data_IF_587914311789
#
_entry.id   IF_587914311789
#
_cell.length_a   1.000
_cell.length_b   1.000
_cell.length_c   1.000
_cell.angle_alpha   90.00
_cell.angle_beta   90.00
_cell.angle_gamma   90.00
#
_symmetry.space_group_name_H-M   'P 1'
#
loop_
_entity.id
_entity.type
_entity.pdbx_description
1 polymer ?
#
# COMPACT_ATOMS: atom_id res chain seq x y z
N UNK A 1 3.28 -17.61 20.35
CA UNK A 1 2.42 -16.72 20.83
C UNK A 1 1.89 -17.12 22.47
N UNK A 2 2.16 -18.23 22.68
CA UNK A 2 1.99 -17.80 24.26
C UNK A 2 3.00 -17.92 25.00
N UNK A 3 4.04 -17.77 24.71
CA UNK A 3 5.43 -17.27 25.58
C UNK A 3 5.47 -15.51 25.43
N UNK A 4 4.73 -15.03 24.07
CA UNK A 4 4.79 -13.62 24.34
C UNK A 4 3.87 -12.88 24.81
N UNK A 5 2.44 -13.92 25.03
CA UNK A 5 1.31 -13.60 25.99
C UNK A 5 1.54 -13.72 27.37
N UNK A 6 2.75 -14.38 27.62
CA UNK A 6 3.41 -14.56 28.83
C UNK A 6 4.03 -13.46 29.17
N UNK A 7 4.91 -12.93 28.23
CA UNK A 7 5.74 -11.72 28.79
C UNK A 7 4.70 -10.36 28.65
N UNK A 8 3.16 -10.62 28.09
CA UNK A 8 2.71 -9.16 28.68
C UNK A 8 2.02 -9.31 29.53
N UNK A 9 1.57 -10.05 30.31
CA UNK A 9 0.80 -10.73 31.69
C UNK A 9 2.03 -9.58 32.33
N UNK A 10 1.11 -8.46 33.28
CA UNK A 10 1.77 -7.69 34.22
C UNK A 10 2.54 -6.82 33.96
N UNK A 11 2.85 -6.33 32.63
CA UNK A 11 3.23 -5.64 32.14
C UNK A 11 2.02 -4.14 31.96
N UNK A 12 2.70 -3.23 32.03
CA UNK A 12 2.19 -2.06 31.77
C UNK A 12 2.15 -1.45 29.83
N UNK A 13 0.48 -1.73 29.28
CA UNK A 13 0.91 -1.85 27.85
C UNK A 13 0.26 -0.88 27.21
N UNK A 14 0.71 -0.01 26.51
CA UNK A 14 0.38 0.82 25.97
C UNK A 14 0.16 0.95 24.44
N UNK A 15 -1.21 1.24 23.94
CA UNK A 15 -1.36 1.26 22.24
C UNK A 15 -1.88 2.56 21.85
N UNK A 16 -1.08 3.10 21.20
CA UNK A 16 -1.05 4.25 20.32
C UNK A 16 -2.01 4.45 18.96
N UNK A 17 -2.94 5.23 18.61
CA UNK A 17 -3.71 5.72 17.47
C UNK A 17 -4.66 4.39 17.69
N UNK A 18 -5.42 4.34 18.63
CA UNK A 18 -6.38 3.15 19.18
C UNK A 18 -7.73 2.97 18.22
N UNK A 19 -8.16 4.21 17.85
CA UNK A 19 -8.79 4.61 16.73
C UNK A 19 -8.68 3.99 15.49
N UNK A 20 -7.67 3.88 15.08
CA UNK A 20 -6.76 3.49 13.54
C UNK A 20 -6.90 2.11 13.71
N UNK A 21 -7.31 1.60 12.25
CA UNK A 21 -7.42 0.11 11.90
C UNK A 21 -6.06 -0.88 12.73
N UNK A 22 -5.08 -0.77 12.80
CA UNK A 22 -4.25 -1.61 13.42
C UNK A 22 -4.04 -1.15 15.08
N UNK A 23 -4.41 0.00 15.72
CA UNK A 23 -4.63 0.04 17.29
C UNK A 23 -6.24 -0.83 17.90
N UNK A 24 -6.90 -0.43 17.15
CA UNK A 24 -8.14 -1.46 17.53
C UNK A 24 -7.81 -2.68 17.19
N UNK A 25 -7.28 -3.31 16.29
CA UNK A 25 -7.06 -4.29 16.25
C UNK A 25 -6.45 -5.30 17.23
N UNK A 26 -5.28 -4.63 17.36
CA UNK A 26 -4.34 -4.69 18.99
C UNK A 26 -4.67 -4.78 19.99
N UNK A 27 -5.86 -4.02 20.40
CA UNK A 27 -6.55 -3.27 21.50
C UNK A 27 -7.26 -4.78 21.36
N UNK A 28 -8.18 -5.51 20.77
CA UNK A 28 -8.86 -6.99 20.47
C UNK A 28 -8.54 -7.95 20.87
N UNK A 29 -7.35 -8.08 20.11
CA UNK A 29 -5.60 -9.13 21.18
C UNK A 29 -5.98 -9.01 21.71
N UNK A 30 -5.51 -8.09 23.15
CA UNK A 30 -4.94 -7.07 24.23
C UNK A 30 -6.10 -8.06 24.89
N UNK A 31 -7.08 -7.71 24.96
CA UNK A 31 -8.78 -7.98 25.65
C UNK A 31 -8.91 -9.70 25.35
N UNK A 32 -8.85 -9.57 24.01
CA UNK A 32 -9.26 -11.13 23.50
C UNK A 32 -8.52 -12.26 24.48
N UNK A 33 -7.27 -11.96 25.15
CA UNK A 33 -6.15 -12.79 25.97
C UNK A 33 -6.24 -12.63 26.99
N UNK A 34 -7.13 -11.55 28.08
CA UNK A 34 -7.00 -11.01 28.77
C UNK A 34 -6.37 -10.41 29.66
N UNK A 35 -5.69 -9.60 28.51
CA UNK A 35 -4.41 -8.64 29.35
C UNK A 35 -4.59 -7.72 30.07
N UNK A 36 -4.21 -7.48 31.37
CA UNK A 36 -4.94 -5.98 32.83
C UNK A 36 -3.61 -5.21 32.03
N UNK A 37 -3.84 -4.26 32.50
CA UNK A 37 -2.59 -3.40 32.65
C UNK A 37 -3.04 -2.21 31.35
N UNK A 38 -3.81 -2.17 30.31
CA UNK A 38 -3.72 -1.64 28.70
C UNK A 38 -3.96 -0.11 28.64
N UNK A 39 -3.37 0.80 28.77
CA UNK A 39 -4.09 1.92 28.22
C UNK A 39 -3.81 2.54 26.86
N UNK A 40 -5.08 3.06 26.38
CA UNK A 40 -5.12 3.33 25.24
C UNK A 40 -5.12 4.88 25.08
N UNK A 41 -4.37 5.22 23.65
CA UNK A 41 -4.11 6.67 23.26
C UNK A 41 -4.36 6.98 21.66
N UNK A 42 -5.05 8.15 21.85
CA UNK A 42 -5.49 8.89 20.69
C UNK A 42 -5.35 10.35 20.52
N UNK A 43 -4.78 10.77 19.23
CA UNK A 43 -5.02 12.29 19.70
C UNK A 43 -6.22 12.90 18.94
N UNK A 44 -7.25 12.46 18.97
CA UNK A 44 -8.77 12.10 18.68
C UNK A 44 -9.67 12.64 19.89
N UNK A 45 -10.56 13.78 20.05
CA UNK A 45 -11.16 14.14 20.86
C UNK A 45 -12.62 12.53 21.20
N UNK A 46 -12.67 12.41 22.30
CA UNK A 46 -13.67 11.62 22.51
C UNK A 46 -14.47 11.84 21.88
N UNK A 47 -15.60 12.50 21.45
CA UNK A 47 -16.78 12.77 20.71
C UNK A 47 -16.39 12.93 18.86
N UNK A 48 -15.11 12.26 18.76
CA UNK A 48 -14.74 12.13 17.05
C UNK A 48 -14.37 10.94 16.97
N UNK A 49 -14.66 9.84 18.16
CA UNK A 49 -13.85 8.91 18.36
C UNK A 49 -14.63 7.64 17.15
N UNK A 50 -15.95 7.96 16.93
CA UNK A 50 -16.68 7.38 15.95
C UNK A 50 -16.56 7.68 14.44
N UNK A 51 -16.51 9.04 14.33
CA UNK A 51 -15.69 9.77 13.36
C UNK A 51 -14.75 8.58 12.78
N UNK A 52 -13.29 8.95 13.61
CA UNK A 52 -12.06 8.53 12.89
C UNK A 52 -11.84 7.13 13.44
N UNK A 53 -12.41 6.27 13.74
CA UNK A 53 -12.65 5.03 13.71
C UNK A 53 -13.24 3.98 12.48
N UNK A 54 -14.21 4.77 11.89
CA UNK A 54 -15.00 4.45 10.68
C UNK A 54 -13.82 5.20 9.27
N UNK A 55 -13.25 6.43 9.67
CA UNK A 55 -12.29 6.51 8.70
C UNK A 55 -11.39 6.10 8.44
N UNK A 56 -11.00 5.60 9.28
CA UNK A 56 -9.55 4.58 9.40
C UNK A 56 -9.76 2.82 8.73
N UNK A 57 -11.16 2.41 9.02
CA UNK A 57 -11.97 1.44 9.12
C UNK A 57 -12.28 0.87 7.36
N UNK A 58 -11.83 0.90 6.48
CA UNK A 58 -11.85 1.41 4.77
C UNK A 58 -12.25 -0.19 3.92
N UNK A 59 -12.68 -0.21 3.16
CA UNK A 59 -13.19 -1.42 2.46
C UNK A 59 -13.96 -2.33 2.73
N UNK A 60 -14.65 -2.03 3.96
CA UNK A 60 -15.84 -3.06 4.47
C UNK A 60 -17.04 -1.85 4.40
N UNK A 61 -18.18 -2.50 4.13
CA UNK A 61 -19.59 -2.20 4.53
C UNK A 61 -20.16 -1.01 5.96
N UNK A 62 -20.86 -0.12 5.57
CA UNK A 62 -21.38 0.59 6.12
C UNK A 62 -21.61 -0.28 7.65
N UNK A 63 -22.19 -1.26 7.47
CA UNK A 63 -22.88 -2.27 8.57
C UNK A 63 -22.02 -3.05 9.07
N UNK A 64 -20.97 -3.74 8.45
CA UNK A 64 -19.78 -3.80 9.30
C UNK A 64 -18.90 -3.26 10.07
N UNK A 65 -18.85 -2.00 9.46
CA UNK A 65 -18.36 -0.64 10.48
C UNK A 65 -18.76 -0.33 11.48
N UNK A 66 -20.51 -0.30 11.35
CA UNK A 66 -20.74 -0.36 13.02
C UNK A 66 -20.89 -1.35 13.87
N UNK A 67 -20.62 -2.59 13.56
CA UNK A 67 -20.83 -3.84 13.95
C UNK A 67 -19.24 -4.04 14.85
N UNK A 68 -18.19 -3.87 13.97
CA UNK A 68 -17.16 -3.46 14.43
C UNK A 68 -16.83 -2.06 15.55
N UNK A 69 -17.22 -1.25 15.21
CA UNK A 69 -17.03 -0.33 16.28
C UNK A 69 -17.95 -0.41 17.11
N UNK A 70 -19.24 -1.48 17.51
CA UNK A 70 -19.68 -1.87 19.01
C UNK A 70 -18.90 -2.90 19.98
N UNK A 71 -18.04 -3.59 19.16
CA UNK A 71 -17.20 -4.74 19.34
C UNK A 71 -15.62 -3.40 19.87
N UNK A 72 -15.73 -2.72 19.08
CA UNK A 72 -14.07 -1.41 19.68
C UNK A 72 -14.44 -0.89 20.92
N UNK A 73 -15.60 -0.46 21.11
CA UNK A 73 -16.64 0.50 22.22
C UNK A 73 -16.12 -0.82 23.42
N UNK A 74 -16.84 -1.94 23.37
CA UNK A 74 -16.38 -2.88 24.19
C UNK A 74 -15.31 -3.35 24.85
N UNK A 75 -14.46 -3.29 23.86
CA UNK A 75 -12.77 -3.51 24.16
C UNK A 75 -12.04 -1.98 25.00
N UNK A 76 -12.62 -0.92 24.19
CA UNK A 76 -12.19 0.23 24.56
C UNK A 76 -12.83 0.43 26.66
N UNK A 77 -13.36 -0.70 26.47
CA UNK A 77 -14.43 0.08 27.68
C UNK A 77 -13.32 -0.68 29.47
N UNK A 78 -12.23 -1.80 28.51
CA UNK A 78 -11.45 -2.40 29.56
C UNK A 78 -9.92 -2.08 29.89
N UNK A 79 -9.96 -0.86 29.17
CA UNK A 79 -8.84 -0.30 28.98
C UNK A 79 -8.33 0.84 29.42
N UNK A 80 -7.69 1.24 30.34
CA UNK A 80 -7.85 2.94 30.52
C UNK A 80 -7.27 3.96 29.46
N UNK A 81 -7.93 4.64 29.47
CA UNK A 81 -8.08 5.86 27.78
C UNK A 81 -7.40 7.30 28.79
N UNK A 82 -6.96 7.29 27.17
CA UNK A 82 -6.11 9.10 27.00
C UNK A 82 -6.51 9.29 25.62
N UNK A 83 -7.13 10.41 25.64
CA UNK A 83 -7.49 10.76 24.63
C UNK A 83 -7.34 12.64 24.30
N UNK A 84 -7.43 13.22 22.82
CA UNK A 84 -7.48 14.25 22.82
C UNK A 84 -5.66 15.25 22.70
N UNK A 85 -5.73 16.62 22.77
CA UNK A 85 -4.27 16.90 22.93
C UNK A 85 -3.27 16.06 24.11
N UNK A 86 -3.47 16.06 25.45
CA UNK A 86 -2.82 15.31 26.16
C UNK A 86 -2.67 13.95 26.35
N UNK A 87 -2.58 13.19 25.10
CA UNK A 87 -3.38 12.00 24.52
C UNK A 87 -1.76 10.61 24.94
N UNK A 88 -0.75 11.17 25.08
CA UNK A 88 0.26 10.96 25.42
C UNK A 88 0.87 10.96 27.08
N UNK A 89 -0.53 10.80 28.41
CA UNK A 89 0.34 11.28 29.45
C UNK A 89 0.46 9.68 29.73
N UNK A 90 1.30 9.63 30.62
CA UNK A 90 2.35 8.15 31.10
C UNK A 90 2.78 7.43 30.40
N UNK A 91 3.29 7.76 29.11
CA UNK A 91 4.07 6.50 27.98
C UNK A 91 4.98 6.13 28.32
N UNK A 92 5.96 7.78 29.03
CA UNK A 92 7.22 7.64 29.57
C UNK A 92 7.63 6.35 30.73
N UNK A 93 6.11 5.81 31.38
CA UNK A 93 5.73 4.61 32.29
C UNK A 93 5.92 3.54 32.13
N UNK A 94 5.86 3.19 30.32
CA UNK A 94 4.99 1.83 29.56
C UNK A 94 6.12 1.44 29.76
N UNK A 95 5.86 -0.06 30.04
CA UNK A 95 6.62 -1.64 29.78
C UNK A 95 6.97 -1.68 28.01
N UNK A 96 5.88 -1.36 27.50
CA UNK A 96 5.85 -1.78 25.98
C UNK A 96 4.65 -0.98 25.13
N UNK A 97 5.15 -0.28 24.43
CA UNK A 97 4.16 0.39 23.24
C UNK A 97 3.97 -0.23 22.33
N UNK A 98 2.60 -0.47 21.82
CA UNK A 98 2.14 -0.24 20.38
C UNK A 98 1.55 0.95 19.48
N UNK A 99 2.16 0.58 18.51
CA UNK A 99 2.56 1.79 17.67
C UNK A 99 2.08 1.98 15.69
N UNK A 100 0.87 2.70 15.26
CA UNK A 100 1.03 2.65 14.05
C UNK A 100 1.84 2.88 13.47
N UNK A 101 2.09 2.39 12.02
CA UNK A 101 3.43 2.72 11.58
C UNK A 101 3.59 4.30 10.89
N UNK A 102 2.64 5.00 11.53
CA UNK A 102 2.49 6.40 10.90
C UNK A 102 2.87 7.47 11.94
N UNK A 103 3.54 6.78 13.44
CA UNK A 103 3.58 7.17 14.46
C UNK A 103 4.71 8.68 14.24
N UNK A 104 6.15 8.02 13.34
CA UNK A 104 7.38 8.64 12.89
C UNK A 104 6.79 9.99 12.29
N UNK A 105 5.98 10.09 11.35
CA UNK A 105 5.56 10.90 10.43
C UNK A 105 5.44 12.61 11.55
N UNK A 106 4.86 12.18 12.48
CA UNK A 106 3.99 13.34 13.38
C UNK A 106 5.19 13.51 14.25
N UNK A 107 6.51 14.30 14.24
CA UNK A 107 7.23 14.50 15.06
C UNK A 107 7.05 15.46 16.38
N UNK A 108 6.73 16.38 15.65
CA UNK A 108 5.97 17.48 16.88
C UNK A 108 5.07 17.06 17.95
N UNK A 109 3.90 16.25 16.91
CA UNK A 109 2.95 15.80 18.33
C UNK A 109 3.27 14.76 19.13
N UNK A 110 4.28 13.65 18.57
CA UNK A 110 4.71 12.54 19.06
C UNK A 110 6.32 12.41 19.90
N UNK A 111 6.24 13.76 20.49
CA UNK A 111 7.81 13.87 21.29
C UNK A 111 7.86 12.87 22.07
N UNK A 112 7.41 13.24 23.24
CA UNK A 112 6.92 11.86 24.26
C UNK A 112 7.14 10.37 23.84
N UNK A 113 6.70 10.54 22.55
CA UNK A 113 7.31 8.90 22.28
C UNK A 113 8.26 8.58 21.77
N UNK A 114 8.66 9.53 20.94
CA UNK A 114 10.48 9.40 20.72
C UNK A 114 11.29 9.99 22.03
N UNK A 115 10.57 10.53 23.03
CA UNK A 115 11.72 10.28 24.09
C UNK A 115 11.83 9.08 24.82
N UNK A 116 10.26 8.30 24.73
CA UNK A 116 10.44 6.44 25.20
C UNK A 116 11.04 6.23 24.61
N UNK A 117 10.81 6.33 23.56
CA UNK A 117 11.56 4.80 22.40
C UNK A 117 13.31 5.38 22.70
N UNK A 118 13.41 6.50 22.85
CA UNK A 118 15.54 6.78 23.10
C UNK A 118 15.90 6.44 24.46
N UNK A 119 14.48 6.16 25.36
CA UNK A 119 14.82 5.36 26.33
C UNK A 119 14.85 4.16 26.49
N UNK A 120 14.75 3.43 25.72
CA UNK A 120 15.05 2.02 25.19
C UNK A 120 13.29 1.02 25.44
N UNK A 121 12.12 1.66 25.85
CA UNK A 121 11.18 1.08 25.94
C UNK A 121 10.76 0.56 24.57
N UNK A 122 10.52 -1.16 24.81
CA UNK A 122 10.17 -1.44 23.41
C UNK A 122 9.01 -1.10 22.55
N UNK A 123 8.95 -1.28 21.39
CA UNK A 123 8.19 -0.44 20.62
C UNK A 123 7.92 -1.65 19.88
N UNK A 124 6.14 -2.18 19.46
CA UNK A 124 5.93 -2.93 18.41
C UNK A 124 4.49 -2.62 17.70
N UNK A 125 5.10 -2.70 16.26
CA UNK A 125 3.98 -2.49 15.09
C UNK A 125 3.07 -3.84 15.36
N UNK A 126 1.91 -3.69 14.33
CA UNK A 126 1.40 -4.91 14.61
C UNK A 126 1.99 -5.61 13.24
N UNK A 127 2.92 -5.30 12.41
CA UNK A 127 3.85 -6.01 11.04
C UNK A 127 4.26 -6.53 11.93
N UNK A 128 5.40 -6.46 13.25
CA UNK A 128 6.30 -7.09 13.80
C UNK A 128 5.42 -7.95 14.59
N UNK A 129 4.11 -8.18 14.82
CA UNK A 129 3.56 -9.21 15.87
C UNK A 129 2.81 -10.14 14.64
N UNK A 130 2.92 -10.14 13.47
CA UNK A 130 2.52 -11.02 12.55
C UNK A 130 3.81 -11.54 12.33
N UNK A 131 5.17 -11.13 11.96
CA UNK A 131 6.22 -11.52 11.78
C UNK A 131 6.97 -12.50 12.90
N UNK A 132 6.70 -12.12 13.94
CA UNK A 132 7.09 -12.93 15.06
C UNK A 132 6.59 -13.96 15.30
N UNK A 133 5.05 -13.95 14.99
CA UNK A 133 4.05 -15.20 15.75
C UNK A 133 3.11 -15.86 15.21
N UNK A 134 2.69 -15.10 13.83
CA UNK A 134 1.73 -16.33 13.18
C UNK A 134 2.66 -17.38 13.09
N UNK A 135 1.73 -18.32 13.44
CA UNK A 135 1.93 -20.03 12.51
C UNK A 135 1.82 -20.11 11.31
N UNK A 136 1.19 -19.35 10.27
CA UNK A 136 1.05 -19.79 9.13
C UNK A 136 2.30 -19.26 8.45
N UNK A 137 2.47 -20.02 7.12
CA UNK A 137 3.51 -19.47 6.40
C UNK A 137 3.31 -18.40 6.03
N UNK A 138 4.59 -17.20 5.91
CA UNK A 138 4.01 -15.76 5.48
C UNK A 138 4.74 -15.85 4.37
N UNK A 139 3.81 -14.94 3.89
CA UNK A 139 4.27 -14.45 1.73
C UNK A 139 4.48 -12.89 2.02
N UNK A 140 5.59 -12.12 2.46
CA UNK A 140 5.78 -10.82 2.52
C UNK A 140 6.06 -10.34 1.01
N UNK A 141 5.15 -9.36 0.89
CA UNK A 141 5.28 -8.61 -0.70
C UNK A 141 5.69 -7.01 -0.43
N UNK A 142 6.99 -6.78 -0.74
CA UNK A 142 7.38 -5.34 -0.54
C UNK A 142 7.77 -5.09 -2.26
N UNK A 143 8.26 -4.10 -1.85
CA UNK A 143 8.91 -2.66 -2.82
C UNK A 143 8.54 -1.89 -3.28
N UNK A 144 8.86 -0.71 -3.97
CA UNK A 144 8.49 0.66 -4.32
C UNK A 144 6.91 0.38 -5.06
N UNK A 145 7.03 0.22 -5.62
CA UNK A 145 5.42 0.17 -7.11
C UNK A 145 4.97 -1.40 -6.89
N UNK A 146 3.14 -1.56 -6.63
CA UNK A 146 3.01 -3.07 -7.20
C UNK A 146 2.79 -4.01 -6.20
N UNK A 147 3.03 -3.61 -4.95
CA UNK A 147 3.24 -4.74 -3.85
C UNK A 147 1.52 -4.55 -3.49
N UNK A 148 0.79 -4.39 -3.29
CA UNK A 148 -0.82 -4.50 -2.99
C UNK A 148 -1.29 -5.03 -4.12
N UNK A 149 -1.08 -4.42 -5.36
CA UNK A 149 -1.56 -5.33 -6.74
C UNK A 149 -1.19 -6.64 -6.63
N UNK A 150 0.21 -6.58 -6.34
CA UNK A 150 0.79 -7.98 -6.53
C UNK A 150 0.51 -9.11 -5.69
N UNK A 151 0.19 -9.01 -4.29
CA UNK A 151 -0.49 -9.79 -2.91
C UNK A 151 -1.69 -9.42 -3.15
N UNK A 152 -2.20 -9.08 -4.04
CA UNK A 152 -3.60 -9.16 -4.19
C UNK A 152 -4.13 -10.27 -5.23
N UNK A 153 -3.18 -10.26 -5.96
CA UNK A 153 -3.42 -11.73 -7.28
C UNK A 153 -3.02 -12.79 -6.73
N UNK A 154 -1.86 -12.66 -5.58
CA UNK A 154 -1.68 -13.91 -5.39
C UNK A 154 -2.19 -14.15 -4.21
N UNK A 155 -3.43 -13.60 -3.58
CA UNK A 155 -4.00 -14.06 -2.81
C UNK A 155 -5.05 -15.01 -3.39
N UNK A 156 -5.83 -14.18 -4.84
CA UNK A 156 -6.42 -15.32 -5.73
C UNK A 156 -6.28 -16.44 -6.49
N UNK A 157 -4.74 -16.13 -6.92
CA UNK A 157 -4.88 -17.38 -7.32
C UNK A 157 -4.08 -18.43 -6.19
N UNK A 158 -3.77 -18.58 -4.94
CA UNK A 158 -3.82 -19.14 -3.38
C UNK A 158 -5.24 -19.79 -3.42
N UNK A 159 -6.34 -18.76 -3.37
CA UNK A 159 -7.42 -19.42 -2.81
C UNK A 159 -8.37 -19.87 -3.71
N UNK A 160 -7.79 -19.81 -5.46
CA UNK A 160 -8.61 -20.37 -6.38
C UNK A 160 -8.14 -22.20 -6.60
N UNK A 161 -6.88 -21.86 -5.52
CA UNK A 161 -6.09 -23.65 -5.31
C UNK A 161 -7.12 -24.23 -4.56
N UNK A 162 -7.61 -23.88 -3.84
CA UNK A 162 -8.49 -24.17 -2.27
C UNK A 162 -7.57 -24.07 -1.30
N UNK A 163 -6.43 -23.01 -1.25
CA UNK A 163 -5.65 -22.79 -0.03
C UNK A 163 -6.16 -21.82 1.17
N UNK A 164 -6.23 -22.17 2.37
CA UNK A 164 -6.83 -21.31 3.49
C UNK A 164 -5.63 -19.57 3.39
N UNK A 165 -5.83 -18.74 3.17
CA UNK A 165 -5.70 -17.36 2.96
C UNK A 165 -5.44 -15.96 3.92
N UNK A 166 -5.11 -15.74 4.53
CA UNK A 166 -5.13 -14.27 5.40
C UNK A 166 -4.23 -13.48 4.47
N UNK A 167 -4.65 -12.68 4.19
CA UNK A 167 -4.57 -11.29 3.61
C UNK A 167 -4.70 -9.61 4.24
N UNK A 168 -3.54 -9.25 4.66
CA UNK A 168 -3.56 -8.13 5.12
C UNK A 168 -2.14 -7.47 4.98
N UNK A 169 -1.82 -6.12 5.90
CA UNK A 169 -0.81 -5.45 5.99
C UNK A 169 -0.76 -3.80 5.75
N UNK A 170 0.00 -3.38 4.74
CA UNK A 170 0.12 -1.75 4.38
C UNK A 170 -1.15 -1.79 3.38
N UNK A 171 -2.43 -2.34 3.39
CA UNK A 171 -2.84 -2.29 2.42
C UNK A 171 -4.62 -1.83 2.97
N UNK A 172 -5.07 -0.77 2.57
CA UNK A 172 -5.91 -0.22 3.46
C UNK A 172 -7.23 -0.74 3.06
N UNK A 173 -7.24 -1.65 2.17
CA UNK A 173 -8.87 -2.48 1.68
C UNK A 173 -8.99 -3.65 2.32
N UNK A 174 -7.75 -3.91 3.32
CA UNK A 174 -8.01 -4.80 4.25
C UNK A 174 -8.36 -4.71 5.36
N UNK A 175 -9.17 -5.20 6.45
CA UNK A 175 -9.10 -5.53 7.74
C UNK A 175 -7.70 -5.71 8.54
N UNK A 176 -7.04 -5.46 9.44
CA UNK A 176 -6.20 -6.24 10.19
C UNK A 176 -7.02 -7.37 11.01
N UNK A 177 -5.64 -8.24 11.06
CA UNK A 177 -6.39 -9.59 11.78
C UNK A 177 -5.37 -10.21 12.57
N UNK A 178 -4.38 -9.44 13.69
CA UNK A 178 -3.57 -9.66 14.54
C UNK A 178 -4.71 -10.37 15.57
N UNK A 179 -5.75 -10.15 16.12
CA UNK A 179 -6.78 -10.79 16.98
C UNK A 179 -7.36 -12.53 16.13
N UNK A 180 -6.63 -12.82 15.58
CA UNK A 180 -6.74 -13.92 14.66
C UNK A 180 -5.72 -14.76 14.18
N UNK A 181 -4.74 -13.82 14.86
CA UNK A 181 -3.55 -14.68 15.03
C UNK A 181 -2.86 -15.93 15.41
N UNK A 182 -3.88 -16.34 16.69
CA UNK A 182 -4.00 -17.62 16.90
C UNK A 182 -4.40 -18.92 16.55
N UNK A 183 -5.65 -18.22 15.33
CA UNK A 183 -6.31 -19.02 14.18
C UNK A 183 -5.74 -20.24 13.03
N UNK A 184 -4.60 -18.95 12.95
CA UNK A 184 -3.77 -19.22 11.95
C UNK A 184 -2.91 -20.42 12.34
N UNK A 185 -3.01 -21.83 11.44
CA UNK A 185 -1.84 -23.01 11.28
C UNK A 185 -1.03 -22.82 10.73
N UNK A 186 0.08 -24.14 10.34
CA UNK A 186 1.38 -23.96 9.59
C UNK A 186 0.88 -24.66 8.33
N UNK A 187 -0.42 -24.91 8.19
CA UNK A 187 -0.64 -25.12 6.71
C UNK A 187 -1.80 -24.13 6.09
N UNK A 188 -1.80 -22.76 6.62
CA UNK A 188 -2.83 -21.85 6.48
C UNK A 188 -1.38 -21.04 5.79
N UNK A 189 -1.84 -19.75 4.73
CA UNK A 189 -0.87 -18.56 4.15
C UNK A 189 -1.26 -17.65 4.55
N UNK A 190 -0.02 -16.96 5.33
CA UNK A 190 -0.19 -15.25 5.53
C UNK A 190 0.14 -14.34 4.76
N UNK A 191 -0.66 -13.60 3.44
CA UNK A 191 0.13 -12.71 2.94
C UNK A 191 -0.34 -11.42 3.48
N UNK A 192 1.11 -10.65 3.67
CA UNK A 192 1.25 -9.32 4.11
C UNK A 192 1.88 -8.58 3.11
N UNK A 193 1.04 -7.44 3.18
CA UNK A 193 1.84 -6.00 2.31
C UNK A 193 2.90 -5.77 3.16
N UNK A 194 3.90 -5.42 3.01
CA UNK A 194 4.94 -4.63 3.57
C UNK A 194 5.47 -3.88 3.00
N UNK A 195 5.18 -1.93 3.58
CA UNK A 195 6.03 -0.69 2.99
C UNK A 195 7.26 -0.71 4.58
N UNK A 196 7.87 -0.10 4.09
CA UNK A 196 9.49 0.03 4.74
C UNK A 196 9.33 1.06 6.24
N UNK A 197 7.74 1.84 6.20
CA UNK A 197 7.84 2.14 8.15
C UNK A 197 7.45 1.05 8.49
N UNK A 198 7.06 -0.23 8.47
CA UNK A 198 6.80 -1.14 9.12
C UNK A 198 7.81 -2.02 9.60
N UNK A 199 9.03 -1.87 8.68
CA UNK A 199 9.85 -2.63 9.08
C UNK A 199 11.04 -1.77 10.53
N UNK A 200 10.44 -0.68 10.06
CA UNK A 200 11.42 0.52 11.40
C UNK A 200 11.52 0.34 12.86
N UNK A 201 10.24 -1.10 12.96
CA UNK A 201 10.59 -1.46 14.91
C UNK A 201 11.15 -2.74 14.77
N UNK A 202 11.46 -3.02 13.88
CA UNK A 202 12.07 -4.45 13.78
C UNK A 202 11.65 -5.39 13.11
N UNK A 203 11.86 -6.85 13.63
CA UNK A 203 11.49 -7.75 13.97
C UNK A 203 12.40 -9.18 13.79
N UNK A 204 12.12 -10.57 14.59
CA UNK A 204 13.31 -11.30 14.38
C UNK A 204 13.12 -12.56 13.59
N UNK A 205 11.74 -12.78 12.77
CA UNK A 205 11.17 -14.03 11.88
C UNK A 205 11.39 -12.70 10.64
N UNK A 206 11.93 -13.29 9.47
CA UNK A 206 11.64 -12.72 8.20
C UNK A 206 10.52 -13.48 7.50
N UNK A 207 9.91 -13.14 6.69
CA UNK A 207 8.47 -13.95 6.03
C UNK A 207 9.54 -15.11 5.24
N UNK A 208 9.15 -16.33 4.98
CA UNK A 208 9.44 -17.43 4.44
C UNK A 208 9.45 -17.42 2.74
N UNK A 209 8.57 -16.30 2.14
CA UNK A 209 8.82 -16.13 0.90
C UNK A 209 8.24 -14.52 1.08
N UNK A 210 9.55 -14.24 0.25
CA UNK A 210 9.69 -12.45 0.29
C UNK A 210 9.77 -12.30 -1.38
N UNK A 211 8.46 -11.87 -1.67
CA UNK A 211 8.36 -11.10 -3.14
C UNK A 211 8.15 -9.65 -3.07
N UNK A 212 9.80 -9.13 -3.87
CA UNK A 212 10.45 -8.14 -4.02
C UNK A 212 9.95 -7.50 -5.30
N UNK A 213 8.93 -6.81 -5.42
CA UNK A 213 8.58 -6.05 -6.95
C UNK A 213 9.51 -5.08 -7.88
N UNK A 214 10.32 -4.00 -6.97
CA UNK A 214 11.18 -3.28 -7.29
C UNK A 214 11.65 -2.55 -6.41
N UNK A 215 12.48 -1.53 -6.44
CA UNK A 215 13.70 -0.48 -6.05
C UNK A 215 13.53 0.56 -6.55
N UNK A 216 12.97 1.37 -6.01
CA UNK A 216 13.41 3.20 -6.54
C UNK A 216 13.29 4.05 -5.68
N UNK A 217 14.05 4.76 -5.60
CA UNK A 217 14.29 5.79 -4.71
C UNK A 217 12.56 6.41 -4.37
N UNK A 218 12.49 6.82 -3.10
CA UNK A 218 11.37 7.03 -2.53
C UNK A 218 11.29 7.30 -0.85
N UNK A 219 10.41 8.72 -0.67
CA UNK A 219 10.54 8.73 0.72
C UNK A 219 11.52 9.88 1.35
N UNK A 220 12.71 10.36 -0.14
CA UNK A 220 13.95 10.88 0.29
C UNK A 220 13.66 12.40 1.17
N UNK A 221 12.53 13.04 1.69
CA UNK A 221 12.07 13.93 2.19
C UNK A 221 11.83 13.56 4.22
N UNK A 222 12.18 11.72 3.93
CA UNK A 222 12.21 11.30 5.37
C UNK A 222 13.85 10.69 5.52
N UNK A 223 14.10 9.80 4.57
CA UNK A 223 15.21 8.76 4.88
C UNK A 223 16.13 9.63 3.44
N UNK A 224 17.29 9.29 3.60
CA UNK A 224 18.19 9.04 2.48
C UNK A 224 17.77 7.89 1.61
N UNK A 225 18.44 7.86 0.22
CA UNK A 225 18.20 6.48 -0.43
C UNK A 225 18.99 5.37 0.52
N UNK A 226 19.85 4.95 0.61
CA UNK A 226 20.60 4.32 0.84
C UNK A 226 20.42 3.58 2.51
N UNK A 227 19.46 4.69 2.85
CA UNK A 227 19.01 4.06 4.45
C UNK A 227 17.34 3.60 4.03
N UNK A 228 16.79 3.95 2.99
CA UNK A 228 15.12 3.58 2.27
C UNK A 228 15.84 2.12 1.64
N UNK A 229 16.54 1.96 0.76
CA UNK A 229 17.30 0.59 0.38
C UNK A 229 17.46 -0.58 1.90
N UNK A 230 17.73 -0.07 2.53
CA UNK A 230 18.71 -0.86 4.03
C UNK A 230 17.25 -1.22 4.74
N UNK A 231 16.31 -0.35 4.92
CA UNK A 231 15.04 -0.96 5.49
C UNK A 231 14.36 -1.85 4.48
N UNK A 232 14.31 -1.70 3.25
CA UNK A 232 13.24 -2.63 2.52
C UNK A 232 13.90 -4.15 1.98
N UNK A 233 15.35 -3.72 2.28
CA UNK A 233 16.17 -5.01 1.75
C UNK A 233 16.50 -5.93 2.93
N UNK A 234 16.74 -5.43 4.50
CA UNK A 234 16.45 -6.14 5.50
C UNK A 234 15.78 -6.81 5.77
N UNK A 235 14.30 -7.04 4.88
CA UNK A 235 12.88 -8.50 5.37
C UNK A 235 14.08 -9.73 4.38
N UNK A 236 14.97 -9.30 2.97
CA UNK A 236 15.31 -10.78 2.12
C UNK A 236 16.59 -10.92 2.92
N UNK A 237 17.49 -10.18 3.13
CA UNK A 237 18.99 -9.69 4.39
C UNK A 237 18.84 -10.83 5.10
N UNK A 238 17.47 -10.65 6.04
CA UNK A 238 17.01 -11.84 7.32
C UNK A 238 16.84 -12.75 7.21
N UNK A 239 16.45 -13.32 5.97
CA UNK A 239 16.25 -14.62 5.77
C UNK A 239 16.96 -15.73 5.30
N UNK A 240 17.13 -16.74 5.77
CA UNK A 240 17.64 -18.10 5.73
C UNK A 240 18.19 -18.49 4.52
N UNK A 241 18.75 -19.92 5.17
CA UNK A 241 19.08 -21.09 3.40
C UNK A 241 17.21 -21.69 3.14
N UNK A 242 16.64 -21.71 4.25
CA UNK A 242 15.42 -22.04 3.85
C UNK A 242 14.08 -21.83 3.68
N UNK A 243 13.99 -20.20 3.13
CA UNK A 243 13.42 -19.40 2.65
C UNK A 243 13.46 -18.91 1.19
N UNK A 244 12.70 -18.29 0.89
CA UNK A 244 12.98 -17.67 -0.75
C UNK A 244 12.76 -16.70 -0.66
N UNK A 245 13.44 -16.19 -1.95
CA UNK A 245 13.34 -14.47 -2.28
C UNK A 245 13.04 -14.55 -3.55
N UNK A 246 11.13 -14.49 -4.27
CA UNK A 246 11.44 -13.63 -5.25
C UNK A 246 11.24 -12.42 -6.22
N UNK A 247 12.25 -12.27 -7.07
CA UNK A 247 12.84 -11.18 -6.89
C UNK A 247 12.93 -10.43 -8.35
N UNK A 248 12.59 -9.40 -8.80
CA UNK A 248 12.31 -8.78 -9.59
C UNK A 248 13.81 -8.92 -10.85
N UNK A 249 14.07 -9.24 -11.85
CA UNK A 249 15.25 -9.63 -12.63
C UNK A 249 15.61 -7.97 -13.52
N UNK A 250 14.36 -7.19 -13.39
CA UNK A 250 14.35 -6.27 -14.55
C UNK A 250 15.24 -4.85 -13.57
N UNK A 251 14.94 -5.16 -12.31
CA UNK A 251 15.35 -3.93 -11.27
C UNK A 251 16.90 -4.49 -10.92
N UNK A 252 18.27 -3.42 -11.92
CA UNK A 252 19.59 -3.87 -11.64
C UNK A 252 19.65 -3.44 -9.42
N UNK A 253 19.90 -2.69 -9.24
CA UNK A 253 19.23 -2.93 -7.93
C UNK A 253 19.03 -3.78 -6.80
N UNK A 254 18.02 -4.49 -7.17
CA UNK A 254 17.82 -6.10 -6.85
C UNK A 254 18.62 -6.96 -7.36
N UNK A 255 19.10 -6.92 -8.55
CA UNK A 255 20.28 -8.26 -9.21
C UNK A 255 21.26 -8.10 -8.38
N UNK A 256 21.99 -6.70 -7.98
CA UNK A 256 23.15 -6.43 -7.31
C UNK A 256 22.99 -7.10 -5.73
N UNK A 257 21.71 -6.80 -4.91
CA UNK A 257 21.38 -7.48 -3.74
C UNK A 257 21.93 -9.05 -3.59
N UNK A 258 21.01 -9.50 -4.63
CA UNK A 258 20.43 -10.79 -4.60
C UNK A 258 21.62 -12.11 -5.14
N UNK A 259 22.62 -11.38 -5.51
CA UNK A 259 23.75 -12.38 -5.13
C UNK A 259 24.59 -12.85 -3.73
N UNK A 260 24.08 -12.20 -2.90
CA UNK A 260 24.79 -12.15 -1.61
C UNK A 260 23.83 -12.80 -0.57
N UNK A 261 22.61 -13.37 -0.66
CA UNK A 261 21.26 -13.62 0.18
C UNK A 261 21.39 -14.73 0.30
N UNK A 262 21.31 -15.38 1.56
CA UNK A 262 21.49 -17.10 2.37
C UNK A 262 20.01 -17.40 1.70
N UNK A 263 18.98 -17.04 1.19
CA UNK A 263 17.57 -17.55 0.64
C UNK A 263 17.92 -17.78 -0.54
N UNK A 264 17.01 -19.08 -1.25
CA UNK A 264 17.07 -19.66 -2.63
C UNK A 264 16.82 -18.43 -3.25
N UNK A 265 17.17 -17.89 -4.69
CA UNK A 265 16.32 -16.71 -5.20
C UNK A 265 15.83 -17.23 -6.37
N UNK A 266 14.94 -16.75 -6.56
CA UNK A 266 13.70 -17.27 -7.88
C UNK A 266 13.26 -15.53 -8.59
N UNK A 267 13.69 -15.71 -9.44
CA UNK A 267 13.94 -14.64 -10.43
C UNK A 267 12.34 -14.15 -11.34
N UNK A 268 11.61 -13.55 -11.31
CA UNK A 268 10.57 -12.97 -12.57
C UNK A 268 11.43 -11.30 -13.29
N UNK A 269 10.69 -11.66 -14.99
CA UNK A 269 11.00 -10.26 -15.99
C UNK A 269 10.10 -10.38 -16.81
N UNK A 270 9.18 -9.22 -16.77
CA UNK A 270 8.54 -9.31 -18.13
C UNK A 270 9.10 -8.78 -19.24
N UNK A 271 11.05 -8.94 -19.30
CA UNK A 271 11.32 -7.83 -20.22
C UNK A 271 12.95 -9.13 -20.44
N UNK A 272 12.87 -10.04 -20.04
CA UNK A 272 14.02 -10.58 -20.13
C UNK A 272 13.40 -12.44 -20.94
N UNK A 273 13.69 -12.40 -22.26
CA UNK A 273 13.60 -13.56 -22.91
C UNK A 273 14.55 -14.57 -22.01
N UNK A 274 15.12 -15.16 -21.35
CA UNK A 274 15.79 -15.71 -20.76
C UNK A 274 15.24 -16.85 -19.71
N UNK A 275 14.05 -16.27 -19.37
CA UNK A 275 12.97 -17.44 -18.34
C UNK A 275 12.29 -17.81 -19.39
N UNK A 276 12.43 -18.96 -19.56
CA UNK A 276 12.16 -19.77 -20.70
C UNK A 276 11.22 -20.62 -19.96
N UNK A 277 10.16 -20.67 -19.36
CA UNK A 277 9.27 -21.14 -18.68
C UNK A 277 8.18 -20.39 -19.59
N UNK A 278 7.29 -21.93 -20.40
CA UNK A 278 6.04 -21.42 -21.26
C UNK A 278 4.82 -20.90 -20.58
N UNK A 279 4.76 -20.93 -19.48
CA UNK A 279 3.84 -20.29 -18.55
C UNK A 279 3.92 -18.81 -18.42
N UNK A 280 5.66 -18.31 -18.10
CA UNK A 280 6.13 -17.06 -18.47
C UNK A 280 5.53 -15.94 -19.83
N UNK A 281 5.86 -17.41 -20.73
CA UNK A 281 5.24 -16.77 -22.39
C UNK A 281 3.88 -16.18 -22.61
N UNK A 282 3.27 -17.33 -21.87
CA UNK A 282 2.04 -17.05 -22.00
C UNK A 282 1.62 -15.94 -21.31
N UNK A 283 1.47 -16.24 -20.05
CA UNK A 283 1.09 -14.72 -19.29
C UNK A 283 1.23 -13.24 -19.69
N UNK A 284 2.95 -13.12 -20.46
CA UNK A 284 3.01 -12.35 -21.18
C UNK A 284 2.18 -11.85 -22.34
N UNK A 285 2.31 -12.93 -23.08
CA UNK A 285 1.82 -13.08 -24.21
C UNK A 285 -0.01 -12.38 -24.10
N UNK A 286 -0.25 -13.34 -23.53
CA UNK A 286 -2.27 -12.96 -23.42
C UNK A 286 -2.25 -11.79 -22.24
N UNK A 287 -1.29 -10.88 -21.71
CA UNK A 287 -1.53 -9.57 -20.72
C UNK A 287 -1.05 -8.78 -22.04
N UNK A 288 -0.29 -8.88 -22.86
CA UNK A 288 -0.26 -7.95 -24.43
C UNK A 288 -1.28 -8.06 -25.00
N UNK A 289 -1.77 -8.81 -25.59
CA UNK A 289 -2.98 -9.41 -26.42
C UNK A 289 -4.37 -8.35 -25.67
N UNK A 290 -4.63 -8.28 -24.42
CA UNK A 290 -5.51 -7.66 -23.64
C UNK A 290 -5.66 -6.66 -22.91
N UNK A 291 -4.95 -5.62 -23.43
CA UNK A 291 -4.01 -4.62 -23.05
C UNK A 291 -3.84 -4.26 -21.83
N UNK A 292 -3.50 -5.37 -21.16
CA UNK A 292 -3.40 -5.39 -19.49
C UNK A 292 -1.26 -5.57 -19.40
N UNK A 293 -0.72 -4.89 -20.01
CA UNK A 293 0.53 -4.61 -19.85
C UNK A 293 1.22 -4.14 -18.86
N UNK A 294 0.40 -3.16 -18.08
CA UNK A 294 0.95 -2.56 -16.90
C UNK A 294 0.82 -3.63 -15.61
N UNK A 295 0.56 -4.12 -15.33
CA UNK A 295 0.08 -5.04 -14.76
C UNK A 295 1.36 -6.88 -14.79
N UNK A 296 1.86 -6.99 -15.86
CA UNK A 296 2.27 -7.92 -16.15
C UNK A 296 3.30 -8.26 -15.07
N UNK A 297 4.34 -7.31 -14.23
CA UNK A 297 5.25 -7.71 -13.55
C UNK A 297 4.40 -8.32 -12.40
N UNK A 298 3.28 -7.66 -11.99
CA UNK A 298 2.77 -7.96 -10.71
C UNK A 298 2.32 -9.57 -10.91
N UNK A 299 1.56 -9.75 -12.27
CA UNK A 299 1.08 -11.23 -12.11
C UNK A 299 1.97 -11.84 -11.94
N UNK A 300 3.39 -12.04 -12.82
CA UNK A 300 4.54 -12.54 -13.30
C UNK A 300 5.19 -12.73 -11.56
N UNK A 301 5.38 -11.91 -10.72
CA UNK A 301 5.81 -12.10 -9.45
C UNK A 301 5.05 -12.69 -8.59
N UNK A 302 3.49 -12.89 -8.45
CA UNK A 302 2.92 -13.57 -8.06
C UNK A 302 2.82 -14.91 -8.42
N UNK A 303 2.70 -15.17 -9.65
CA UNK A 303 2.54 -16.99 -10.44
C UNK A 303 4.10 -16.89 -9.70
N UNK A 304 5.37 -16.68 -9.87
CA UNK A 304 6.19 -17.01 -9.29
C UNK A 304 6.92 -17.01 -7.63
N UNK A 305 5.63 -16.87 -7.43
CA UNK A 305 5.99 -17.00 -6.02
C UNK A 305 5.29 -18.01 -5.40
N UNK A 306 3.87 -18.38 -6.59
CA UNK A 306 2.91 -19.71 -6.26
C UNK A 306 3.34 -21.11 -6.88
N UNK A 307 4.63 -21.20 -7.81
CA UNK A 307 5.47 -22.00 -8.60
C UNK A 307 5.90 -23.00 -7.35
N UNK A 308 6.13 -21.81 -6.27
CA UNK A 308 7.07 -22.26 -5.50
C UNK A 308 6.55 -23.24 -4.47
N UNK A 309 5.18 -23.53 -4.37
CA UNK A 309 4.33 -24.72 -3.77
C UNK A 309 4.14 -25.97 -4.50
N UNK A 310 5.13 -26.03 -5.72
CA UNK A 310 5.13 -27.04 -6.68
C UNK A 310 3.79 -28.29 -7.24
N UNK A 311 2.46 -27.26 -6.60
CA UNK A 311 0.84 -27.51 -6.95
C UNK A 311 0.62 -27.45 -8.62
N UNK A 312 -0.06 -28.40 -8.97
CA UNK A 312 -0.08 -28.45 -10.91
C UNK A 312 -1.30 -27.47 -10.34
N UNK A 313 -2.39 -27.24 -9.73
CA UNK A 313 -3.04 -25.88 -9.84
C UNK A 313 -2.68 -24.92 -9.41
N UNK A 314 -1.76 -24.16 -8.46
CA UNK A 314 -0.90 -23.21 -9.55
C UNK A 314 0.23 -23.29 -10.35
N UNK A 315 0.27 -24.04 -10.62
CA UNK A 315 1.04 -24.16 -12.01
C UNK A 315 0.37 -23.70 -13.67
N UNK A 316 -0.88 -23.99 -13.37
CA UNK A 316 -1.77 -23.28 -14.62
C UNK A 316 -1.94 -22.28 -14.87
N UNK A 317 -2.02 -21.43 -15.73
CA UNK A 317 -2.27 -20.16 -16.10
C UNK A 317 -4.07 -19.76 -16.23
N UNK A 318 -4.90 -20.98 -16.46
CA UNK A 318 -6.22 -21.09 -16.78
C UNK A 318 -6.53 -19.59 -15.47
N UNK A 319 -6.37 -19.06 -14.58
CA UNK A 319 -6.90 -18.31 -13.39
C UNK A 319 -6.46 -17.09 -14.11
N UNK A 320 -5.74 -16.80 -15.09
CA UNK A 320 -5.14 -15.21 -15.31
C UNK A 320 -6.46 -14.84 -16.26
N UNK A 321 -7.95 -14.98 -16.91
CA UNK A 321 -8.86 -14.72 -17.73
C UNK A 321 -9.90 -14.22 -16.31
N UNK A 322 -9.67 -14.72 -15.29
CA UNK A 322 -10.92 -14.29 -14.02
C UNK A 322 -10.00 -13.72 -12.89
N UNK A 323 -9.09 -12.99 -13.09
CA UNK A 323 -7.98 -12.20 -12.29
C UNK A 323 -8.79 -10.78 -12.43
N UNK A 324 -9.23 -10.22 -10.81
CA UNK A 324 -9.35 -8.85 -10.59
C UNK A 324 -8.32 -8.39 -10.06
N UNK A 325 -9.05 -7.09 -10.19
CA UNK A 325 -7.98 -5.67 -9.98
C UNK A 325 -8.08 -5.09 -8.99
N UNK A 326 -7.61 -4.65 -8.49
CA UNK A 326 -7.70 -3.11 -7.30
C UNK A 326 -8.48 -1.99 -7.74
N UNK A 327 -9.40 -1.66 -6.91
CA UNK A 327 -9.68 -0.09 -7.52
C UNK A 327 -8.67 1.07 -7.67
N UNK A 328 -9.15 1.85 -8.37
CA UNK A 328 -8.24 2.95 -8.48
C UNK A 328 -6.15 2.96 -9.03
N UNK A 329 -6.91 1.44 -10.09
CA UNK A 329 -5.00 1.31 -10.41
C UNK A 329 -5.54 0.92 -12.16
N UNK A 330 -5.52 2.45 -12.92
CA UNK A 330 -5.83 2.23 -14.42
C UNK A 330 -7.30 1.81 -14.69
N UNK A 331 -8.13 2.18 -13.55
CA UNK A 331 -9.38 1.49 -13.94
C UNK A 331 -10.44 2.35 -14.47
N UNK A 332 -10.95 1.99 -15.53
CA UNK A 332 -11.48 2.26 -16.46
C UNK A 332 -13.19 3.05 -15.77
N UNK A 333 -13.16 3.82 -15.48
CA UNK A 333 -14.84 4.23 -14.65
C UNK A 333 -15.81 4.44 -15.76
N UNK A 334 -15.66 4.71 -16.72
CA UNK A 334 -16.54 5.62 -17.85
C UNK A 334 -16.39 6.03 -19.06
N UNK A 335 -16.73 5.34 -20.54
CA UNK A 335 -17.07 5.96 -21.48
C UNK A 335 -17.82 7.66 -21.80
N UNK A 336 -17.79 8.14 -21.52
CA UNK A 336 -18.60 9.87 -21.81
C UNK A 336 -18.14 10.62 -23.40
N UNK A 337 -19.19 10.76 -24.03
CA UNK A 337 -19.00 11.77 -25.42
C UNK A 337 -17.56 11.34 -26.00
N UNK A 338 -17.37 9.79 -26.09
CA UNK A 338 -16.48 8.70 -26.93
C UNK A 338 -14.76 9.56 -26.19
N UNK A 339 -15.06 9.49 -24.80
CA UNK A 339 -13.89 10.11 -24.02
C UNK A 339 -13.41 9.06 -22.58
N UNK A 340 -12.69 7.99 -22.84
CA UNK A 340 -12.27 7.49 -21.78
C UNK A 340 -11.79 8.28 -20.47
N UNK A 341 -12.22 7.29 -19.20
CA UNK A 341 -11.57 7.82 -17.90
C UNK A 341 -11.19 6.96 -17.01
N UNK A 342 -9.86 7.14 -17.05
CA UNK A 342 -9.63 6.20 -15.91
C UNK A 342 -9.28 6.50 -14.81
N UNK A 343 -9.24 6.14 -13.30
CA UNK A 343 -8.81 6.24 -12.32
C UNK A 343 -7.74 5.06 -12.15
N UNK A 344 -6.76 6.05 -11.65
CA UNK A 344 -4.99 5.58 -11.39
C UNK A 344 -4.71 6.32 -9.96
N UNK A 345 -5.48 6.93 -9.22
CA UNK A 345 -5.07 7.53 -7.92
C UNK A 345 -4.53 7.14 -6.89
N UNK A 346 -3.68 5.50 -6.77
CA UNK A 346 -2.82 4.66 -6.26
C UNK A 346 -1.77 5.01 -6.90
N UNK A 347 -1.52 5.29 -8.21
CA UNK A 347 0.04 5.62 -9.21
C UNK A 347 0.35 6.89 -8.30
N UNK A 348 1.01 6.76 -7.27
CA UNK A 348 1.63 8.03 -6.02
C UNK A 348 3.26 8.11 -6.53
N UNK A 349 3.70 7.80 -7.12
CA UNK A 349 5.15 7.84 -7.77
C UNK A 349 5.08 7.89 -9.35
N UNK A 350 5.99 8.45 -9.46
CA UNK A 350 6.42 8.99 -11.38
C UNK A 350 6.57 8.12 -12.11
N UNK A 351 7.27 6.50 -11.48
CA UNK A 351 7.18 5.82 -12.50
C UNK A 351 6.09 4.59 -12.39
N UNK A 352 5.38 4.70 -11.76
CA UNK A 352 3.40 4.03 -11.55
C UNK A 352 2.93 5.05 -12.75
N UNK A 353 2.82 6.86 -12.79
CA UNK A 353 2.14 6.84 -13.75
C UNK A 353 3.11 6.82 -14.68
N UNK A 354 4.09 6.85 -14.94
CA UNK A 354 4.52 6.31 -16.76
C UNK A 354 4.22 5.11 -17.17
N UNK A 355 4.01 3.86 -15.74
CA UNK A 355 3.28 2.68 -16.82
C UNK A 355 2.40 3.02 -17.26
N UNK A 356 1.61 3.65 -16.93
CA UNK A 356 -0.13 4.06 -16.96
C UNK A 356 0.16 4.57 -18.36
N UNK A 357 0.79 5.73 -18.92
CA UNK A 357 1.21 6.39 -19.88
C UNK A 357 1.45 5.37 -20.70
N UNK A 358 2.39 4.60 -20.88
CA UNK A 358 2.66 3.76 -21.94
C UNK A 358 2.02 2.93 -22.57
N UNK A 359 1.43 2.65 -21.66
CA UNK A 359 0.12 1.67 -21.51
C UNK A 359 -1.01 2.31 -22.49
N UNK A 360 -1.66 3.85 -22.13
CA UNK A 360 -2.76 4.50 -22.81
C UNK A 360 -2.28 5.37 -24.02
N UNK A 361 -0.97 5.69 -24.05
CA UNK A 361 -0.41 6.13 -25.32
C UNK A 361 -0.50 8.02 -25.06
N UNK A 362 -0.07 8.20 -26.11
CA UNK A 362 0.27 10.13 -26.11
C UNK A 362 -0.91 10.46 -26.23
N UNK A 363 -2.18 9.97 -27.06
CA UNK A 363 -4.07 10.21 -27.05
C UNK A 363 -4.38 10.68 -25.43
N UNK A 364 -3.35 10.66 -24.63
CA UNK A 364 -3.81 11.22 -22.77
C UNK A 364 -3.66 12.44 -22.25
N UNK A 365 -4.67 13.01 -22.13
CA UNK A 365 -4.74 14.58 -20.75
C UNK A 365 -4.28 13.58 -19.36
N UNK A 366 -3.32 14.22 -19.20
CA UNK A 366 -2.42 13.47 -17.74
C UNK A 366 -3.55 14.58 -17.07
N UNK A 367 -3.80 14.30 -15.82
CA UNK A 367 -4.16 14.69 -14.39
C UNK A 367 -3.26 14.65 -13.47
N UNK A 368 -2.59 14.98 -12.91
CA UNK A 368 -1.58 14.72 -11.75
C UNK A 368 -1.15 15.61 -10.52
N UNK A 369 -0.95 16.09 -9.30
CA UNK A 369 -0.45 16.58 -8.12
C UNK A 369 -0.40 15.65 -7.34
N UNK A 370 0.12 16.23 -6.21
CA UNK A 370 0.79 16.08 -4.78
C UNK A 370 1.61 16.27 -4.30
N UNK A 371 2.32 15.63 -2.89
CA UNK A 371 2.96 15.73 -2.12
C UNK A 371 4.42 14.84 -2.94
N UNK A 372 5.65 15.68 -3.36
CA UNK A 372 7.02 14.57 -4.25
C UNK A 372 7.88 13.63 -3.62
N UNK A 373 7.83 14.41 -1.76
CA UNK A 373 8.20 12.73 -1.13
C UNK A 373 10.18 12.96 -1.39
N UNK A 374 10.39 14.12 -2.32
CA UNK A 374 11.83 14.46 -2.49
C UNK A 374 12.30 13.77 -3.52
N UNK A 375 11.31 13.18 -4.02
CA UNK A 375 11.58 12.70 -5.90
C UNK A 375 11.92 13.43 -6.91
N UNK A 376 12.77 13.14 -7.34
CA UNK A 376 13.62 13.85 -8.47
C UNK A 376 12.42 13.92 -9.62
N UNK A 377 11.61 14.49 -10.39
CA UNK A 377 10.77 14.50 -11.09
C UNK A 377 10.95 14.63 -12.81
N UNK A 378 12.44 14.85 -12.94
CA UNK A 378 13.41 15.06 -14.22
C UNK A 378 13.00 14.58 -15.63
N UNK A 379 12.95 12.81 -15.09
CA UNK A 379 12.98 12.04 -16.21
C UNK A 379 11.47 11.92 -16.28
N UNK A 380 10.41 12.12 -15.31
CA UNK A 380 9.15 11.92 -15.53
C UNK A 380 8.75 13.46 -16.36
N UNK A 381 8.94 14.15 -16.23
CA UNK A 381 9.12 15.44 -17.18
C UNK A 381 9.09 14.90 -18.50
N UNK A 382 10.56 14.81 -18.43
CA UNK A 382 10.81 14.61 -20.08
C UNK A 382 9.67 13.22 -20.89
N UNK A 383 9.35 12.42 -20.28
CA UNK A 383 8.87 11.04 -20.69
C UNK A 383 7.60 12.01 -20.86
N UNK A 384 6.81 12.90 -19.40
CA UNK A 384 4.97 13.07 -20.22
C UNK A 384 5.10 14.33 -20.96
N UNK A 385 6.21 14.61 -21.49
CA UNK A 385 6.19 15.87 -22.48
C UNK A 385 6.10 15.18 -23.52
N UNK A 386 6.83 14.00 -24.29
CA UNK A 386 6.79 12.89 -25.41
C UNK A 386 5.49 12.58 -25.59
N UNK A 387 5.18 11.96 -24.33
CA UNK A 387 3.95 10.78 -23.95
C UNK A 387 2.19 11.34 -23.59
N UNK A 388 2.12 12.55 -23.73
CA UNK A 388 0.88 12.85 -23.33
C UNK A 388 0.71 14.15 -24.46
N UNK A 389 -1.14 14.24 -24.56
CA UNK A 389 -1.15 15.17 -25.09
C UNK A 389 -0.95 16.72 -24.63
N UNK A 390 -1.62 16.56 -23.28
CA UNK A 390 -1.65 17.57 -22.43
C UNK A 390 -1.48 17.59 -21.04
N UNK A 391 -0.80 17.76 -19.89
CA UNK A 391 -0.90 17.86 -18.47
C UNK A 391 -1.68 19.15 -18.06
N UNK A 392 -2.38 18.43 -16.69
CA UNK A 392 -3.55 19.37 -15.97
C UNK A 392 -2.80 18.89 -14.83
N UNK A 393 -1.83 19.70 -13.94
CA UNK A 393 -1.57 20.05 -12.15
C UNK A 393 -2.48 20.15 -11.51
N UNK A 394 -2.48 19.66 -10.68
CA UNK A 394 -3.48 20.00 -9.62
C UNK A 394 -2.55 20.93 -8.14
N UNK A 395 -2.79 22.33 -8.10
CA UNK A 395 -2.46 22.77 -7.30
C UNK A 395 -1.20 22.09 -5.64
N UNK A 396 -0.06 22.26 -6.10
CA UNK A 396 0.47 21.12 -4.94
C UNK A 396 2.51 21.29 -4.94
N UNK A 397 3.17 20.45 -4.64
CA UNK A 397 3.97 20.64 -4.62
C UNK A 397 4.46 19.82 -6.05
N UNK A 398 4.16 18.82 -6.35
CA UNK A 398 4.67 18.62 -7.36
C UNK A 398 4.17 19.66 -8.42
N UNK A 399 3.25 20.68 -8.94
CA UNK A 399 2.87 21.16 -9.83
C UNK A 399 3.98 22.74 -9.64
N UNK A 400 4.46 22.43 -8.31
CA UNK A 400 6.02 23.63 -8.19
C UNK A 400 7.25 23.09 -9.14
N UNK A 401 7.28 22.22 -8.79
CA UNK A 401 8.60 21.43 -8.98
C UNK A 401 8.76 20.89 -11.09
N UNK A 402 6.97 21.23 -11.16
CA UNK A 402 6.79 20.45 -12.47
C UNK A 402 7.01 22.10 -13.48
N UNK A 403 6.75 23.11 -12.67
CA UNK A 403 6.70 24.35 -13.34
C UNK A 403 8.15 25.35 -13.78
N UNK A 404 9.05 23.97 -12.63
CA UNK A 404 10.13 24.77 -13.12
C UNK A 404 11.33 24.70 -14.44
N UNK A 405 10.29 23.45 -15.06
CA UNK A 405 10.78 22.95 -16.13
C UNK A 405 10.27 23.11 -17.68
N UNK A 406 8.72 23.19 -17.64
CA UNK A 406 7.80 23.26 -18.14
C UNK A 406 7.61 24.49 -18.49
N UNK A 407 7.73 25.59 -20.19
CA UNK A 407 6.96 26.40 -20.31
C UNK A 407 5.13 26.36 -19.87
N UNK A 408 5.47 27.65 -19.93
CA UNK A 408 3.68 27.87 -19.09
C UNK A 408 2.59 27.55 -19.87
N UNK A 409 3.10 27.42 -21.31
CA UNK A 409 2.01 26.85 -22.28
C UNK A 409 1.68 25.45 -22.26
N UNK A 410 2.39 24.67 -21.66
CA UNK A 410 2.40 23.29 -21.34
C UNK A 410 1.20 22.65 -20.66
N UNK A 411 1.19 22.94 -19.22
CA UNK A 411 0.22 22.71 -18.61
C UNK A 411 -0.06 24.11 -18.05
N UNK A 412 -1.54 23.14 -16.98
CA UNK A 412 -2.47 24.28 -16.44
C UNK A 412 -2.47 24.11 -15.24
N UNK A 413 -2.57 24.51 -14.36
CA UNK A 413 -2.64 24.38 -12.24
C UNK A 413 -3.93 24.59 -12.15
N UNK A 414 -4.74 23.57 -11.33
CA UNK A 414 -6.26 23.54 -10.65
C UNK A 414 -6.27 23.59 -9.31
N UNK A 415 -7.07 24.22 -8.47
CA UNK A 415 -7.45 24.04 -7.25
C UNK A 415 -8.01 22.72 -6.57
N UNK A 416 -8.68 22.16 -7.71
CA UNK A 416 -9.48 21.07 -7.19
C UNK A 416 -9.64 20.27 -8.13
N UNK A 417 -9.65 19.08 -8.09
CA UNK A 417 -9.84 18.07 -9.09
C UNK A 417 -11.25 18.15 -10.54
N UNK A 418 -12.43 18.75 -9.03
CA UNK A 418 -13.91 18.72 -10.28
C UNK A 418 -13.05 19.64 -11.85
N UNK A 419 -12.84 20.94 -11.19
CA UNK A 419 -12.26 21.55 -12.10
C UNK A 419 -11.07 21.06 -13.24
N UNK A 420 -10.15 20.16 -12.77
CA UNK A 420 -9.03 19.38 -13.31
C UNK A 420 -9.92 18.60 -14.29
N UNK A 421 -10.85 17.87 -13.78
CA UNK A 421 -11.27 16.98 -15.27
C UNK A 421 -12.41 17.55 -15.77
N UNK A 422 -13.18 18.64 -15.54
CA UNK A 422 -14.24 19.73 -16.48
C UNK A 422 -13.17 20.17 -17.96
N UNK A 423 -11.62 20.55 -16.86
CA UNK A 423 -11.06 21.07 -18.06
C UNK A 423 -10.60 19.87 -19.28
N UNK A 424 -9.85 18.93 -18.26
CA UNK A 424 -9.63 18.07 -19.36
C UNK A 424 -10.68 17.42 -20.36
N UNK A 425 -12.15 16.98 -19.62
CA UNK A 425 -13.16 16.76 -20.64
C UNK A 425 -13.38 17.69 -21.85
N UNK A 426 -12.98 18.77 -21.16
CA UNK A 426 -13.54 20.39 -22.41
C UNK A 426 -12.56 20.15 -23.80
N UNK A 427 -11.21 20.31 -23.41
CA UNK A 427 -9.79 20.21 -24.30
C UNK A 427 -9.82 18.57 -25.17
N UNK A 428 -10.36 17.15 -24.53
CA UNK A 428 -10.18 16.19 -24.78
C UNK A 428 -10.94 16.29 -25.96
N UNK A 429 -10.42 15.12 -27.27
CA UNK A 429 -10.98 15.06 -28.41
C UNK A 429 -11.64 13.39 -28.55
N UNK A 430 -11.99 12.84 -29.51
CA UNK A 430 -13.06 11.90 -29.47
C UNK A 430 -12.23 10.53 -29.70
N UNK A 431 -12.32 9.64 -28.85
CA UNK A 431 -11.29 8.72 -28.80
C UNK A 431 -9.77 8.59 -27.64
N UNK A 432 -9.76 10.08 -27.19
CA UNK A 432 -8.73 10.12 -26.00
C UNK A 432 -8.91 9.58 -24.71
N UNK A 433 -7.98 9.53 -24.14
CA UNK A 433 -8.40 9.50 -22.44
C UNK A 433 -7.89 10.91 -21.83
N UNK A 434 -8.66 10.58 -20.55
CA UNK A 434 -8.71 11.47 -19.39
C UNK A 434 -7.79 10.46 -18.49
N UNK A 435 -6.58 10.80 -17.94
CA UNK A 435 -6.22 9.75 -16.95
C UNK A 435 -5.85 10.61 -15.31
N UNK A 436 -7.04 10.48 -14.03
CA UNK A 436 -5.96 10.70 -12.99
C UNK A 436 -5.03 9.82 -12.31
N UNK A 437 -4.28 10.36 -12.60
CA UNK A 437 -2.62 9.30 -12.09
C UNK A 437 -1.61 10.58 -11.30
N UNK A 438 -2.10 10.47 -10.18
CA UNK A 438 -0.97 11.96 -9.36
C UNK A 438 0.53 11.87 -9.38
N UNK A 439 1.09 11.03 -9.59
CA UNK A 439 2.95 10.81 -9.48
C UNK A 439 3.30 11.32 -8.89
N UNK A 440 2.56 11.96 -7.72
CA UNK A 440 3.22 12.24 -6.07
C UNK A 440 2.27 11.68 -4.90
N UNK A 441 2.94 11.63 -3.48
CA UNK A 441 1.49 11.47 -2.78
C UNK A 441 0.27 11.98 -2.66
N UNK A 442 -1.11 11.50 -2.35
CA UNK A 442 -2.16 11.91 -2.80
C UNK A 442 -3.15 12.04 -1.75
N UNK A 443 -3.33 12.73 -1.36
CA UNK A 443 -4.26 12.89 -0.50
C UNK A 443 -5.52 13.72 -0.66
N UNK A 444 -6.71 12.45 -0.64
CA UNK A 444 -8.18 12.84 -1.49
C UNK A 444 -8.42 14.08 -0.93
N UNK A 445 -8.38 14.19 0.60
CA UNK A 445 -8.85 15.67 1.26
C UNK A 445 -8.14 16.79 0.77
N UNK A 446 -7.45 17.22 -0.01
CA UNK A 446 -6.43 18.43 -0.08
C UNK A 446 -7.39 18.96 -1.85
N UNK A 447 -7.70 17.91 -2.30
CA UNK A 447 -7.73 18.15 -4.12
C UNK A 447 -9.88 17.80 -4.30
N UNK A 448 -10.47 17.26 -3.33
CA UNK A 448 -11.45 17.06 -3.31
C UNK A 448 -12.61 17.82 -2.44
N UNK A 449 -13.52 18.46 -2.69
CA UNK A 449 -14.11 19.42 -1.78
C UNK A 449 -15.67 18.66 -1.43
N UNK A 450 -15.48 18.19 -0.11
CA UNK A 450 -16.99 17.67 -0.39
C UNK A 450 -16.46 16.22 -0.24
N UNK A 451 -17.92 15.24 -0.58
CA UNK A 451 -18.03 14.00 -0.57
C UNK A 451 -17.88 12.97 -2.07
N UNK A 452 -17.95 14.08 -3.13
CA UNK A 452 -17.18 13.47 -4.33
C UNK A 452 -16.53 12.65 -4.42
N UNK A 453 -16.59 11.67 -5.26
CA UNK A 453 -16.07 10.77 -5.55
C UNK A 453 -15.39 10.81 -7.68
N UNK A 454 -14.30 10.56 -7.98
CA UNK A 454 -14.05 11.04 -9.27
C UNK A 454 -15.36 10.27 -10.36
N UNK A 455 -15.86 9.48 -10.18
CA UNK A 455 -17.35 8.64 -11.09
C UNK A 455 -18.38 9.55 -10.66
N UNK A 456 -18.50 10.37 -9.44
CA UNK A 456 -19.80 11.37 -9.44
C UNK A 456 -19.03 12.52 -9.93
N UNK A 457 -18.10 13.13 -9.96
CA UNK A 457 -17.36 14.23 -10.87
C UNK A 457 -18.10 14.05 -12.76
N UNK A 458 -17.48 12.83 -12.65
CA UNK A 458 -17.66 12.65 -14.19
C UNK A 458 -19.18 12.09 -14.32
N UNK A 459 -20.07 11.49 -13.33
CA UNK A 459 -21.71 11.52 -14.29
C UNK A 459 -22.01 12.89 -14.03
N UNK A 460 -21.81 13.88 -12.88
CA UNK A 460 -22.23 15.35 -13.31
C UNK A 460 -21.62 16.22 -14.94
N UNK A 461 -20.66 15.91 -15.26
CA UNK A 461 -20.32 16.38 -16.13
C UNK A 461 -21.21 17.07 -17.09
N UNK A 462 -20.91 17.66 -17.73
CA UNK A 462 -22.52 18.32 -19.09
C UNK A 462 -22.02 17.48 -20.30
N UNK A 463 -23.20 17.07 -21.18
CA UNK A 463 -22.94 16.94 -22.54
C UNK A 463 -22.06 17.81 -23.02
N UNK A 464 -21.34 16.81 -23.98
CA UNK A 464 -20.35 17.56 -25.24
C UNK A 464 -20.83 18.93 -25.82
N UNK A 465 -21.86 18.95 -26.42
CA UNK A 465 -22.69 20.05 -27.14
C UNK A 465 -22.93 21.56 -26.12
N UNK A 466 -22.82 21.14 -24.87
CA UNK A 466 -23.11 22.27 -23.68
C UNK A 466 -21.77 22.66 -23.61
N UNK A 467 -20.41 22.35 -23.80
CA UNK A 467 -18.99 22.70 -23.23
C UNK A 467 -18.41 23.68 -24.07
#
# INVERSE_FOLDING_TARGET
MDKFIEFLRNKKIHVVGVTGAEGSNILRFLIKHKLTGVTTHDCVKENQIEQSFKLWHKGISQTEKEKLFKGFLADLSQSHTSFGDKYLIGIDHADIVFTPQSWRLYKERNQKLWVAYKKGIPFYSITRMYLDYAKAQIIGVTGTVGKGSTAYILKQILENSGRKVYFTGNETWTLQMVDRIDEMSKDDILILEISHRQLLDGFSRAPNIVVFTNLFPNHLDELSWDKYKEIKTSLIKFQTKDDYSVINYDSSELRNISVRLRSKVLYFSAKSTHMNIKSIQYITTYLKSNKNMHITDNVLAAYSATSLFQDPKLLSTDFIPSLLFLPARMQLLSTKSSVNFYDDIKSTTPWSTMEALRKLGSNTVLICGGHTKGINYYDFIQFTEANTRKIILLKSELSTEVGKFFPNDKFQVYDCLKEAIFKAFKISGENENILVSPAAAFFYTDFIKGKDSIRKIITSLPPRELI
#
